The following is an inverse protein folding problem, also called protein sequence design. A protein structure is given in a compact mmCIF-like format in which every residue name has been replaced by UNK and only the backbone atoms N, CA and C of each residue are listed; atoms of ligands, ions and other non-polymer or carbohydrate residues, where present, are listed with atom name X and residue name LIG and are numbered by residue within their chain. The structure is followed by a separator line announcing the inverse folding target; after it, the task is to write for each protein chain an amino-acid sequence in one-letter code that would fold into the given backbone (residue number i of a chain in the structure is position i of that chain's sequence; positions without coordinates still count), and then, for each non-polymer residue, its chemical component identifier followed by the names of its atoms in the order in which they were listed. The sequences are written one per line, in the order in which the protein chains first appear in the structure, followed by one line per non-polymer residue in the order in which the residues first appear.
data_IF_327337936232
#
_entry.id   IF_327337936232
#
_cell.length_a   1.000
_cell.length_b   1.000
_cell.length_c   1.000
_cell.angle_alpha   90.00
_cell.angle_beta   90.00
_cell.angle_gamma   90.00
#
_symmetry.space_group_name_H-M   'P 1'
#
loop_
_entity.id
_entity.type
_entity.pdbx_description
1 polymer ?
#
# COMPACT_ATOMS: atom_id res chain seq x y z
N UNK A 1 7.34 13.98 -3.21
CA UNK A 1 7.35 12.64 -3.99
C UNK A 1 6.50 11.24 -3.89
N UNK A 2 5.87 10.18 -4.31
CA UNK A 2 5.13 9.14 -4.86
C UNK A 2 5.88 8.03 -4.99
N UNK A 3 6.18 6.89 -4.61
CA UNK A 3 6.84 5.54 -5.39
C UNK A 3 6.11 4.57 -4.53
N UNK A 4 6.30 3.15 -5.24
CA UNK A 4 6.29 1.61 -4.82
C UNK A 4 6.78 1.30 -4.43
N UNK A 5 8.04 1.96 -3.92
CA UNK A 5 9.28 1.06 -3.58
C UNK A 5 10.87 0.71 -3.86
N UNK A 6 11.02 1.52 -5.03
CA UNK A 6 12.18 1.39 -5.82
C UNK A 6 13.75 1.86 -4.90
N UNK A 7 14.29 1.00 -3.28
CA UNK A 7 15.00 1.34 -3.02
C UNK A 7 16.35 2.25 -3.30
N UNK A 8 16.93 1.51 -4.80
CA UNK A 8 17.71 2.33 -4.68
C UNK A 8 17.51 3.71 -5.37
N UNK A 9 16.21 4.16 -5.97
CA UNK A 9 15.94 5.73 -5.90
C UNK A 9 15.89 6.24 -5.18
N UNK A 10 14.82 5.67 -3.68
CA UNK A 10 14.61 6.24 -2.60
C UNK A 10 16.19 7.21 -2.09
N UNK A 11 17.40 6.24 -2.06
CA UNK A 11 18.55 6.89 -1.41
C UNK A 11 18.79 8.03 -2.43
N UNK A 12 19.11 7.88 -3.48
CA UNK A 12 19.42 9.04 -4.85
C UNK A 12 18.79 10.32 -4.29
N UNK A 13 16.67 10.27 -4.64
CA UNK A 13 16.11 11.43 -3.81
C UNK A 13 16.79 12.03 -2.72
N UNK A 14 17.35 10.75 -1.74
CA UNK A 14 17.19 11.32 -0.27
C UNK A 14 18.76 12.39 -0.28
N UNK A 15 19.90 12.31 -1.48
CA UNK A 15 20.52 13.07 -1.80
C UNK A 15 20.17 14.12 -1.96
N UNK A 16 19.32 14.73 -3.11
CA UNK A 16 19.39 15.61 -4.01
C UNK A 16 17.90 16.66 -3.28
N UNK A 17 16.87 16.01 -3.16
CA UNK A 17 15.90 17.30 -2.86
C UNK A 17 15.09 16.73 -1.36
N UNK A 18 14.91 17.68 -0.83
CA UNK A 18 13.84 17.61 0.94
C UNK A 18 12.80 17.93 0.00
N UNK A 19 11.80 16.91 -0.41
CA UNK A 19 10.52 16.56 -0.55
C UNK A 19 9.84 15.57 0.16
N UNK A 20 8.35 15.74 0.43
CA UNK A 20 7.51 14.76 1.54
C UNK A 20 7.83 13.82 0.62
N UNK A 21 7.59 12.31 1.17
CA UNK A 21 7.77 10.84 0.91
C UNK A 21 6.47 10.54 0.92
N UNK A 22 6.13 9.95 0.04
CA UNK A 22 4.61 8.98 0.29
C UNK A 22 4.91 7.53 -0.51
N UNK A 23 4.61 6.60 0.16
CA UNK A 23 4.91 4.99 -0.36
C UNK A 23 3.86 3.84 -0.05
N UNK A 24 3.09 3.82 -1.70
CA UNK A 24 2.48 2.62 -2.12
C UNK A 24 3.22 1.16 -1.25
N UNK A 25 2.14 1.36 -0.04
CA UNK A 25 2.70 0.23 0.84
C UNK A 25 1.52 -1.02 0.53
N UNK A 26 0.26 -1.10 0.48
CA UNK A 26 -0.58 -1.54 0.17
C UNK A 26 -1.18 -3.26 1.14
N UNK A 27 0.03 -3.84 1.54
CA UNK A 27 0.30 -4.82 2.34
C UNK A 27 0.88 -4.46 3.62
N UNK A 28 0.44 -5.46 4.61
CA UNK A 28 1.56 -5.53 5.90
C UNK A 28 2.50 -6.44 5.97
N UNK A 29 2.36 -7.58 5.06
CA UNK A 29 3.10 -8.76 4.71
C UNK A 29 3.80 -8.67 3.51
N UNK A 30 4.95 -9.19 3.39
CA UNK A 30 5.83 -9.75 2.20
C UNK A 30 5.10 -10.47 1.20
N UNK A 31 4.37 -11.56 1.83
CA UNK A 31 4.05 -12.82 0.61
C UNK A 31 2.98 -11.94 0.40
N UNK A 32 1.63 -10.94 0.37
CA UNK A 32 0.71 -9.81 0.33
C UNK A 32 1.06 -8.88 -0.68
N UNK A 33 2.07 -8.47 -0.08
CA UNK A 33 2.43 -7.59 -1.17
C UNK A 33 3.72 -8.01 -1.82
N UNK A 34 3.73 -8.99 -2.31
CA UNK A 34 4.75 -9.55 -3.70
C UNK A 34 3.92 -9.76 -4.34
N UNK A 35 2.44 -9.95 -3.95
CA UNK A 35 0.97 -10.10 -5.54
C UNK A 35 0.61 -9.10 -5.55
N UNK A 36 0.30 -7.56 -4.51
CA UNK A 36 -0.46 -6.50 -4.56
C UNK A 36 0.42 -5.61 -5.69
N UNK A 37 2.15 -5.55 -5.12
CA UNK A 37 3.55 -4.68 -5.50
C UNK A 37 4.49 -5.50 -5.41
N UNK A 38 4.40 -6.11 -6.93
CA UNK A 38 5.59 -7.02 -7.26
C UNK A 38 6.89 -6.40 -7.12
N UNK A 39 7.42 -5.40 -6.93
CA UNK A 39 8.65 -4.86 -7.02
C UNK A 39 9.10 -4.96 -5.34
N UNK A 40 8.10 -5.54 -4.63
CA UNK A 40 8.22 -6.36 -3.18
C UNK A 40 9.38 -7.41 -3.04
N UNK A 41 9.28 -8.00 -4.30
CA UNK A 41 10.33 -9.01 -4.08
C UNK A 41 11.70 -8.77 -4.57
N UNK A 42 12.25 -7.52 -4.83
CA UNK A 42 13.28 -7.31 -4.70
C UNK A 42 13.58 -5.88 -4.06
N UNK A 43 12.89 -5.68 -3.25
CA UNK A 43 12.87 -4.71 -2.50
C UNK A 43 12.13 -5.22 -1.21
N UNK A 44 12.11 -5.94 0.07
CA UNK A 44 10.88 -6.38 1.01
C UNK A 44 11.03 -5.15 1.69
N UNK A 45 9.88 -5.13 2.20
CA UNK A 45 9.12 -4.32 3.32
C UNK A 45 10.11 -3.57 4.43
N UNK A 46 10.92 -4.14 5.12
CA UNK A 46 12.04 -4.42 6.02
C UNK A 46 13.14 -3.41 5.23
N UNK A 47 13.43 -3.48 4.48
CA UNK A 47 14.19 -2.85 3.08
C UNK A 47 13.53 -1.36 3.05
N UNK A 48 12.94 -1.27 2.54
CA UNK A 48 11.84 -0.29 2.20
C UNK A 48 12.11 0.27 3.30
N UNK A 49 11.22 -0.44 4.34
CA UNK A 49 10.99 0.62 5.62
C UNK A 49 12.71 1.33 6.31
N UNK A 50 13.64 0.73 5.84
CA UNK A 50 14.31 1.35 6.42
C UNK A 50 15.24 2.73 5.70
N UNK A 51 15.26 2.53 4.17
CA UNK A 51 15.03 3.22 3.43
C UNK A 51 14.55 4.51 4.01
N UNK A 52 12.86 4.61 3.97
CA UNK A 52 11.99 5.65 4.35
C UNK A 52 12.50 6.74 5.56
N UNK A 53 12.85 5.53 6.30
CA UNK A 53 13.29 6.03 7.76
C UNK A 53 14.87 6.85 7.76
N UNK A 54 15.68 5.98 6.63
CA UNK A 54 16.71 6.98 6.29
C UNK A 54 16.38 8.37 5.80
N UNK A 55 15.69 8.36 5.08
CA UNK A 55 15.23 9.11 3.95
C UNK A 55 14.76 10.25 5.11
N UNK A 56 13.71 9.86 5.66
CA UNK A 56 13.03 11.26 7.03
C UNK A 56 13.80 11.76 7.38
N UNK A 57 15.12 10.86 8.17
CA UNK A 57 16.34 11.52 9.27
C UNK A 57 17.21 12.45 8.29
N UNK A 58 17.56 12.19 6.60
CA UNK A 58 18.46 12.97 6.03
C UNK A 58 17.74 14.25 5.77
N UNK A 59 16.31 14.37 5.71
CA UNK A 59 15.98 15.27 5.04
C UNK A 59 14.99 16.18 6.02
N UNK A 60 15.40 15.81 7.39
CA UNK A 60 14.23 16.35 8.65
C UNK A 60 12.57 15.89 8.79
N UNK A 61 12.46 15.05 7.96
CA UNK A 61 10.90 14.98 7.69
C UNK A 61 10.16 14.33 9.40
N UNK A 62 9.24 15.34 9.69
CA UNK A 62 7.99 15.06 10.42
C UNK A 62 7.72 13.40 10.55
N UNK A 63 6.57 13.37 8.82
CA UNK A 63 6.68 11.92 8.64
C UNK A 63 6.71 11.38 7.35
N UNK A 64 6.86 9.93 6.88
CA UNK A 64 6.48 9.30 6.23
C UNK A 64 4.64 8.83 5.73
N UNK A 65 4.47 9.38 4.48
CA UNK A 65 2.91 8.90 4.07
C UNK A 65 3.03 7.92 3.59
N UNK A 66 2.33 7.02 4.36
CA UNK A 66 1.89 5.22 3.30
C UNK A 66 0.57 5.42 2.87
N UNK A 67 0.59 4.83 1.66
CA UNK A 67 -0.25 4.52 0.60
C UNK A 67 -1.20 3.24 1.22
N UNK A 68 -2.02 3.41 1.66
CA UNK A 68 -2.79 1.69 1.49
C UNK A 68 -4.35 1.59 0.99
N UNK A 69 -4.48 1.39 0.01
CA UNK A 69 -6.10 1.02 -0.80
C UNK A 69 -6.73 -0.66 -0.42
N UNK A 70 -7.74 -0.13 0.47
CA UNK A 70 -8.17 -1.14 0.95
C UNK A 70 -9.22 -1.97 0.21
N UNK A 71 -8.85 -3.26 0.22
CA UNK A 71 -9.65 -4.37 -1.03
C UNK A 71 -9.84 -5.30 -0.23
N UNK A 72 -11.31 -5.47 0.08
CA UNK A 72 -12.56 -6.23 0.57
C UNK A 72 -11.59 -7.77 0.47
N UNK A 73 -12.05 -8.32 1.52
CA UNK A 73 -11.38 -9.30 1.52
C UNK A 73 -9.93 -9.95 1.25
N UNK A 74 -8.95 -9.06 1.20
CA UNK A 74 -7.41 -9.53 1.10
C UNK A 74 -6.62 -8.90 1.36
N UNK A 75 -6.76 -6.99 2.31
CA UNK A 75 -5.98 -7.36 2.72
C UNK A 75 -6.72 -5.83 4.33
N UNK A 76 -7.91 -6.16 4.35
CA UNK A 76 -8.72 -5.11 5.04
C UNK A 76 -9.06 -5.90 6.48
N UNK A 77 -8.51 -6.93 7.14
CA UNK A 77 -8.76 -7.49 8.09
C UNK A 77 -8.14 -6.84 9.24
N UNK A 78 -8.78 -6.98 10.30
CA UNK A 78 -8.30 -6.95 11.61
C UNK A 78 -6.98 -7.03 12.22
N UNK A 79 -6.56 -8.35 11.64
CA UNK A 79 -5.69 -9.13 11.43
C UNK A 79 -4.32 -7.84 11.01
N UNK A 80 -4.77 -7.88 9.63
CA UNK A 80 -4.26 -6.55 8.79
C UNK A 80 -3.62 -5.51 9.38
N UNK A 81 -4.43 -5.00 10.00
CA UNK A 81 -4.64 -3.80 10.54
C UNK A 81 -3.66 -3.38 12.11
N UNK A 82 -3.45 -4.53 12.37
CA UNK A 82 -2.48 -4.81 13.63
C UNK A 82 -0.97 -5.24 13.64
N UNK A 83 -0.93 -5.70 12.21
CA UNK A 83 0.42 -6.33 11.42
C UNK A 83 1.16 -4.94 10.93
N UNK A 84 -0.05 -4.32 10.40
CA UNK A 84 0.59 -2.55 9.77
C UNK A 84 0.87 -2.13 11.06
N UNK A 85 -0.13 -1.80 12.01
CA UNK A 85 0.39 -1.07 13.00
C UNK A 85 1.56 -1.38 13.47
N UNK A 86 2.00 -2.71 13.59
CA UNK A 86 3.21 -3.38 14.50
C UNK A 86 4.75 -2.67 13.80
N UNK A 87 4.66 -3.10 12.55
CA UNK A 87 5.49 -2.40 11.54
C UNK A 87 6.10 -0.95 11.70
N UNK A 88 5.05 0.25 12.00
CA UNK A 88 4.70 1.33 11.76
C UNK A 88 5.24 2.16 13.61
N UNK A 89 4.99 1.27 14.35
CA UNK A 89 4.62 1.80 15.44
C UNK A 89 5.94 2.20 16.15
N UNK A 90 5.74 3.37 16.95
CA UNK A 90 7.33 4.91 16.91
C UNK A 90 7.90 4.60 16.15
N UNK A 91 7.54 5.28 14.49
CA UNK A 91 8.09 5.61 13.77
C UNK A 91 7.49 6.62 13.20
N UNK A 92 8.10 8.26 12.40
CA UNK A 92 7.74 8.60 11.84
C UNK A 92 6.92 8.75 10.57
N UNK A 93 5.34 7.65 11.17
CA UNK A 93 4.82 7.29 9.51
C UNK A 93 3.25 7.84 9.95
N UNK A 94 2.43 8.02 8.93
CA UNK A 94 1.00 8.47 8.84
C UNK A 94 0.66 7.69 7.56
N UNK A 95 -0.34 7.54 8.13
CA UNK A 95 -1.28 6.29 7.11
C UNK A 95 -2.47 7.14 6.33
N UNK A 96 -2.56 6.70 4.87
CA UNK A 96 -3.25 7.49 4.02
C UNK A 96 -4.12 6.10 3.49
N UNK A 97 -5.42 5.70 4.21
CA UNK A 97 -6.15 4.98 3.71
C UNK A 97 -6.96 5.25 2.66
N UNK A 98 -6.93 4.35 1.29
CA UNK A 98 -7.61 4.86 0.10
C UNK A 98 -8.78 3.85 -0.10
N UNK A 99 -10.17 4.00 0.04
CA UNK A 99 -10.96 3.41 -0.70
C UNK A 99 -11.01 2.83 -1.72
N UNK A 100 -10.95 1.09 -2.03
CA UNK A 100 -11.61 0.70 -3.63
C UNK A 100 -12.06 1.46 -4.15
N UNK A 101 -11.82 1.94 -5.60
CA UNK A 101 -13.07 1.81 -6.55
C UNK A 101 -13.00 0.82 -7.54
N UNK A 102 -13.98 0.26 -7.85
CA UNK A 102 -14.11 -0.95 -8.56
C UNK A 102 -14.53 -0.43 -9.96
N UNK A 103 -14.00 -0.71 -10.58
CA UNK A 103 -14.41 -0.61 -12.36
C UNK A 103 -14.61 -1.87 -13.24
N UNK A 104 -14.71 -1.78 -14.18
CA UNK A 104 -14.82 -3.00 -15.41
C UNK A 104 -13.71 -3.61 -15.69
N UNK A 105 -13.83 -5.18 -15.18
CA UNK A 105 -12.72 -5.59 -15.46
C UNK A 105 -11.76 -6.52 -14.23
N UNK A 106 -11.95 -5.58 -13.12
CA UNK A 106 -11.36 -5.99 -11.85
C UNK A 106 -11.94 -6.75 -10.76
N UNK A 107 -11.37 -7.76 -10.48
CA UNK A 107 -12.07 -8.55 -9.58
C UNK A 107 -11.92 -8.42 -8.52
N UNK A 108 -10.86 -7.05 -7.86
CA UNK A 108 -10.92 -6.61 -6.43
C UNK A 108 -12.51 -6.01 -6.31
N UNK A 109 -12.93 -6.13 -5.06
CA UNK A 109 -13.99 -5.03 -4.54
C UNK A 109 -13.85 -3.95 -3.85
N UNK A 110 -14.76 -3.12 -3.25
CA UNK A 110 -14.51 -2.07 -2.15
C UNK A 110 -14.56 -2.87 -1.23
N UNK A 111 -13.58 -2.05 0.03
CA UNK A 111 -14.21 -2.59 0.88
C UNK A 111 -15.26 -1.67 1.64
N UNK A 112 -16.29 -2.30 2.72
CA UNK A 112 -17.53 -1.71 3.35
C UNK A 112 -16.56 -0.66 4.46
N UNK A 113 -17.41 0.39 4.16
CA UNK A 113 -16.98 1.96 5.17
C UNK A 113 -16.93 1.71 6.54
N UNK A 114 -17.60 0.57 7.29
CA UNK A 114 -17.33 -0.14 8.50
C UNK A 114 -16.04 -0.43 8.53
N UNK A 115 -15.99 -1.43 8.20
CA UNK A 115 -14.45 -1.76 7.83
C UNK A 115 -13.33 -1.21 8.22
N UNK A 116 -13.65 0.14 7.02
CA UNK A 116 -12.56 0.92 7.10
C UNK A 116 -12.29 1.55 8.26
N UNK A 117 -13.38 2.43 8.47
CA UNK A 117 -13.38 2.87 10.02
C UNK A 117 -13.02 1.90 11.15
N UNK A 118 -13.39 0.51 11.06
CA UNK A 118 -12.71 -0.48 12.58
C UNK A 118 -10.83 -0.60 11.95
N UNK A 119 -10.73 -0.30 10.38
CA UNK A 119 -9.33 -0.83 10.74
C UNK A 119 -8.23 0.59 10.86
N UNK A 120 -9.31 1.95 10.25
CA UNK A 120 -9.09 3.02 11.21
C UNK A 120 -8.56 2.99 12.82
N UNK A 121 -9.29 2.51 13.38
CA UNK A 121 -9.32 3.23 14.73
C UNK A 121 -8.47 1.92 15.15
N UNK A 122 -7.87 0.40 14.86
CA UNK A 122 -7.26 0.39 15.26
C UNK A 122 -5.87 0.36 15.32
N UNK A 123 -5.41 1.31 13.74
CA UNK A 123 -4.02 2.03 13.17
C UNK A 123 -3.92 3.44 14.57
N UNK A 124 -5.28 3.97 14.64
CA UNK A 124 -5.24 5.33 15.86
C UNK A 124 -5.30 4.89 16.82
N UNK A 125 -5.90 3.66 17.51
CA UNK A 125 -5.44 3.35 19.29
C UNK A 125 -4.12 3.15 19.18
N UNK A 126 -3.01 2.37 18.29
CA UNK A 126 -2.08 1.73 18.21
C UNK A 126 -0.71 3.58 17.92
N UNK A 127 -1.62 4.46 17.68
CA UNK A 127 -0.32 5.70 17.97
C UNK A 127 -0.39 6.75 16.10
N UNK A 128 -0.78 5.61 15.37
CA UNK A 128 -0.20 6.35 13.87
C UNK A 128 -1.28 7.05 13.27
N UNK A 129 -1.01 7.83 13.40
CA UNK A 129 -1.79 8.87 12.43
C UNK A 129 -2.45 8.07 11.24
N UNK A 130 -4.10 8.54 11.25
CA UNK A 130 -4.19 7.86 9.73
C UNK A 130 -5.59 8.46 9.22
N UNK A 131 -5.67 8.71 8.07
CA UNK A 131 -6.60 9.24 7.81
C UNK A 131 -7.19 8.57 6.71
N UNK A 132 -8.43 8.60 6.57
CA UNK A 132 -9.24 8.01 5.45
C UNK A 132 -9.42 9.22 3.71
N UNK A 133 -9.15 8.85 2.64
CA UNK A 133 -8.94 9.69 1.55
C UNK A 133 -10.67 9.58 1.24
N UNK A 134 -10.99 10.62 1.19
CA UNK A 134 -12.83 11.01 0.11
C UNK A 134 -12.24 10.88 -1.26
N UNK A 135 -13.25 9.56 -1.64
CA UNK A 135 -13.24 9.91 -3.14
C UNK A 135 -14.18 11.00 -3.06
N UNK A 136 -13.85 11.94 -3.93
CA UNK A 136 -14.63 12.76 -5.09
C UNK A 136 -14.61 12.19 -6.11
N UNK A 137 -15.88 11.87 -6.56
CA UNK A 137 -15.53 11.24 -8.07
C UNK A 137 -14.82 11.66 -9.28
N UNK A 138 -14.60 10.60 -9.98
CA UNK A 138 -13.81 10.50 -11.56
C UNK A 138 -12.54 10.99 -11.16
N UNK A 139 -11.94 11.84 -10.40
CA UNK A 139 -10.91 11.84 -10.01
C UNK A 139 -9.24 10.49 -9.94
N UNK A 140 -10.20 9.43 -9.99
CA UNK A 140 -9.95 8.32 -9.26
C UNK A 140 -8.61 7.55 -10.13
N UNK A 141 -9.10 7.85 -11.36
CA UNK A 141 -8.36 6.86 -12.10
C UNK A 141 -6.71 7.31 -12.14
N UNK A 142 -6.16 8.26 -12.00
CA UNK A 142 -4.99 8.44 -11.92
C UNK A 142 -4.17 7.68 -10.35
N UNK A 143 -4.74 8.09 -9.46
CA UNK A 143 -4.13 7.09 -8.48
C UNK A 143 -4.21 5.35 -8.34
N UNK A 144 -4.82 4.92 -9.07
CA UNK A 144 -5.41 3.37 -9.67
C UNK A 144 -4.42 2.77 -10.72
N UNK A 145 -3.68 3.88 -11.27
CA UNK A 145 -2.37 3.17 -12.63
C UNK A 145 -1.65 2.71 -12.39
N UNK A 146 -1.14 2.52 -10.67
CA UNK A 146 0.07 2.05 -10.47
C UNK A 146 -0.29 0.46 -9.91
N UNK A 147 -2.02 0.27 -9.38
CA UNK A 147 -2.16 -0.96 -8.94
C UNK A 147 -3.28 -1.35 -10.04
N UNK A 148 -4.03 -0.80 -11.17
CA UNK A 148 -4.29 -1.47 -12.08
C UNK A 148 -3.54 -2.42 -13.22
N UNK A 149 -2.00 -1.81 -12.73
CA UNK A 149 -1.07 -2.89 -13.71
C UNK A 149 -0.69 -4.23 -12.80
N UNK A 150 -0.13 -3.89 -11.69
CA UNK A 150 -0.14 -5.27 -10.52
C UNK A 150 -1.71 -5.81 -10.84
N UNK A 151 -2.62 -5.54 -10.56
CA UNK A 151 -3.67 -6.28 -10.77
C UNK A 151 -4.60 -6.82 -11.68
N UNK A 152 -4.26 -6.34 -12.81
CA UNK A 152 -4.37 -7.08 -14.29
C UNK A 152 -3.36 -8.00 -14.48
N UNK A 153 -2.50 -7.93 -13.95
CA UNK A 153 -1.13 -9.13 -14.38
C UNK A 153 -1.91 -10.28 -12.81
N UNK A 154 -2.52 -9.96 -11.81
CA UNK A 154 -2.70 -10.94 -10.93
C UNK A 154 -4.04 -11.84 -11.63
N UNK A 155 -4.82 -11.03 -12.38
CA UNK A 155 -6.20 -11.73 -12.71
C UNK A 155 -5.73 -12.43 -14.18
N UNK A 156 -4.83 -11.99 -14.77
CA UNK A 156 -4.04 -12.85 -15.74
C UNK A 156 -3.65 -14.10 -15.28
N UNK A 157 -2.58 -14.10 -14.25
CA UNK A 157 -2.20 -15.49 -13.65
C UNK A 157 -3.02 -15.68 -13.01
N UNK A 158 -4.22 -15.88 -12.33
CA UNK A 158 -5.26 -16.69 -11.73
C UNK A 158 -6.10 -17.14 -12.57
N UNK A 159 -6.07 -16.14 -13.90
CA UNK A 159 -7.13 -16.97 -15.40
C UNK A 159 -5.95 -17.95 -15.82
N UNK A 160 -5.11 -18.20 -16.36
CA UNK A 160 -4.08 -18.85 -16.10
C UNK A 160 -3.89 -20.19 -15.70
N UNK A 161 -4.09 -20.25 -14.34
CA UNK A 161 -3.74 -21.38 -13.63
C UNK A 161 -5.25 -21.83 -13.45
N UNK A 162 -6.12 -21.41 -13.87
CA UNK A 162 -7.61 -22.21 -13.77
C UNK A 162 -7.92 -22.61 -15.09
N UNK A 163 -7.50 -22.01 -16.53
CA UNK A 163 -7.25 -22.95 -18.06
C UNK A 163 -6.45 -24.08 -17.37
N UNK A 164 -5.08 -24.30 -16.57
CA UNK A 164 -4.27 -25.30 -16.98
C UNK A 164 -5.06 -26.43 -15.70
N UNK A 165 -5.41 -26.30 -14.74
CA UNK A 165 -6.71 -26.95 -13.89
C UNK A 165 -7.76 -27.85 -14.40
N UNK A 166 -8.22 -27.35 -16.00
CA UNK A 166 -9.29 -27.81 -16.26
C UNK A 166 -8.81 -28.25 -18.04
N UNK A 167 -7.46 -28.40 -18.20
CA UNK A 167 -6.84 -29.40 -19.06
C UNK A 167 -6.03 -30.76 -18.92
N UNK A 168 -6.32 -30.78 -17.83
CA UNK A 168 -6.11 -32.26 -17.12
C UNK A 168 -6.76 -32.59 -16.06
#
# INVERSE_FOLDING_TARGET
VSTSGLVPQLHKLGDEVGVALAISLHAPSNKLRDELVPINRKHPIEELLDACWLYARKQNLKTVTFEYTMLKGVNDSKEDARELARLLRGKPAKINLIPFNTFPGVKFESTEAKKINEFRNILLESGIMTITRRTRGEDIQAACGQLSGSVRNLAKKTLREKLKKQMH
#
